data_IF_445617722307
#
_entry.id   IF_445617722307
#
_cell.length_a   1.000
_cell.length_b   1.000
_cell.length_c   1.000
_cell.angle_alpha   90.00
_cell.angle_beta   90.00
_cell.angle_gamma   90.00
#
_symmetry.space_group_name_H-M   'P 1'
#
loop_
_entity.id
_entity.type
_entity.pdbx_description
1 polymer ?
#
# COMPACT_ATOMS: atom_id res chain seq x y z
N UNK A 1 14.44 27.39 62.61
CA UNK A 1 13.19 26.48 62.06
C UNK A 1 13.30 26.54 60.36
N UNK A 2 14.57 25.96 59.80
CA UNK A 2 14.81 25.72 58.92
C UNK A 2 16.00 24.67 58.57
N UNK A 3 15.31 23.94 57.98
CA UNK A 3 15.95 22.81 57.53
C UNK A 3 14.94 21.05 57.50
N UNK A 4 13.90 21.29 56.14
CA UNK A 4 13.20 20.52 56.43
C UNK A 4 12.88 19.93 54.41
N UNK A 5 13.37 21.26 53.61
CA UNK A 5 13.06 21.59 52.54
C UNK A 5 13.66 20.88 51.22
N UNK A 6 15.29 20.63 51.73
CA UNK A 6 15.94 19.87 50.70
C UNK A 6 16.06 18.72 50.02
N UNK A 7 16.02 17.81 51.12
CA UNK A 7 15.40 16.59 50.96
C UNK A 7 14.44 16.05 49.79
N UNK A 8 13.49 16.51 50.03
CA UNK A 8 12.70 16.02 49.39
C UNK A 8 12.34 16.34 47.30
N UNK A 9 12.90 17.33 46.94
CA UNK A 9 13.76 17.44 45.74
C UNK A 9 14.86 16.51 45.16
N UNK A 10 15.91 16.02 46.03
CA UNK A 10 16.47 14.87 45.35
C UNK A 10 16.56 13.60 45.34
N UNK A 11 15.39 13.47 46.31
CA UNK A 11 14.49 11.92 45.92
C UNK A 11 13.59 11.89 44.63
N UNK A 12 12.96 12.78 44.38
CA UNK A 12 12.23 12.80 43.17
C UNK A 12 12.95 12.43 41.82
N UNK A 13 14.25 13.73 42.23
CA UNK A 13 15.42 13.61 40.57
C UNK A 13 16.15 12.24 40.32
N UNK A 14 16.03 11.60 41.62
CA UNK A 14 16.96 9.77 41.71
C UNK A 14 15.84 9.35 40.97
N UNK A 15 14.77 9.33 42.16
CA UNK A 15 13.56 8.21 41.04
C UNK A 15 13.82 8.26 39.86
N UNK A 16 13.21 9.86 39.12
CA UNK A 16 13.25 9.56 37.93
C UNK A 16 14.77 9.21 36.70
N UNK A 17 15.83 9.44 37.51
CA UNK A 17 16.87 8.85 36.75
C UNK A 17 16.80 7.26 36.78
N UNK A 18 16.70 6.51 37.73
CA UNK A 18 16.32 5.03 37.98
C UNK A 18 15.46 4.63 36.74
N UNK A 19 14.16 5.12 36.59
CA UNK A 19 12.97 4.66 36.24
C UNK A 19 13.47 5.08 34.45
N UNK A 20 14.24 6.02 34.10
CA UNK A 20 14.93 6.32 33.07
C UNK A 20 16.02 5.20 32.30
N UNK A 21 16.40 4.63 33.53
CA UNK A 21 17.60 3.69 33.45
C UNK A 21 16.75 2.54 33.36
N UNK A 22 15.80 2.15 33.69
CA UNK A 22 15.47 0.90 33.44
C UNK A 22 14.56 0.85 32.62
N UNK A 23 14.27 1.75 31.79
CA UNK A 23 13.71 1.86 29.85
C UNK A 23 14.69 1.27 29.02
N UNK A 24 15.53 1.91 29.43
CA UNK A 24 17.15 1.71 28.28
C UNK A 24 17.77 0.00 28.75
N UNK A 25 17.62 -0.81 29.71
CA UNK A 25 17.99 -1.99 29.94
C UNK A 25 17.13 -3.20 29.93
N UNK A 26 16.79 -2.88 28.14
CA UNK A 26 16.10 -3.85 27.73
C UNK A 26 16.74 -4.72 27.08
N UNK A 27 16.83 -6.07 27.76
CA UNK A 27 18.25 -7.13 27.77
C UNK A 27 18.30 -7.56 26.49
N UNK A 28 19.51 -7.22 25.77
CA UNK A 28 20.24 -7.76 24.04
C UNK A 28 19.59 -8.96 23.29
N UNK A 29 18.97 -9.64 24.50
CA UNK A 29 18.69 -11.12 24.20
C UNK A 29 17.31 -11.09 23.33
N UNK A 30 16.41 -10.23 24.06
CA UNK A 30 15.27 -9.50 23.08
C UNK A 30 15.00 -9.71 21.60
N UNK A 31 16.25 -9.45 21.09
CA UNK A 31 16.32 -8.95 20.16
C UNK A 31 16.64 -9.90 18.92
N UNK A 32 16.35 -10.90 18.43
CA UNK A 32 16.55 -11.43 17.36
C UNK A 32 15.59 -13.28 17.52
N UNK A 33 15.13 -13.34 17.25
CA UNK A 33 14.31 -14.16 16.30
C UNK A 33 13.20 -13.54 15.09
N UNK A 34 14.04 -12.63 14.13
CA UNK A 34 13.30 -12.32 12.91
C UNK A 34 13.44 -13.94 12.33
N UNK A 35 12.86 -15.52 12.40
CA UNK A 35 12.27 -16.53 11.50
C UNK A 35 13.27 -15.62 10.06
N UNK A 36 13.99 -15.84 9.67
CA UNK A 36 13.90 -15.40 7.98
C UNK A 36 13.44 -16.63 7.67
N UNK A 37 11.91 -16.39 7.05
CA UNK A 37 11.56 -17.12 6.15
C UNK A 37 12.56 -16.84 4.93
N UNK A 38 12.82 -18.06 4.71
CA UNK A 38 13.34 -18.14 3.25
C UNK A 38 12.38 -18.06 2.46
N UNK A 39 12.53 -17.03 1.23
CA UNK A 39 11.20 -17.22 0.25
C UNK A 39 11.61 -18.09 -0.17
N UNK A 40 10.32 -19.02 -0.46
CA UNK A 40 10.33 -19.79 -1.87
C UNK A 40 11.58 -19.21 -3.14
N UNK A 41 12.40 -20.58 -3.49
CA UNK A 41 12.73 -20.34 -4.75
C UNK A 41 11.79 -19.80 -5.91
N UNK A 42 12.86 -18.91 -6.52
CA UNK A 42 11.69 -18.47 -7.65
C UNK A 42 11.40 -19.84 -8.73
N UNK A 43 9.96 -19.77 -9.06
CA UNK A 43 9.92 -20.49 -9.92
C UNK A 43 10.71 -20.70 -11.52
N UNK A 44 10.71 -22.06 -11.83
CA UNK A 44 11.68 -22.10 -13.06
C UNK A 44 11.22 -21.20 -14.10
N UNK A 45 11.59 -20.56 -15.38
CA UNK A 45 11.50 -20.35 -16.55
C UNK A 45 10.85 -21.49 -17.14
N UNK A 46 10.34 -21.06 -17.75
CA UNK A 46 9.09 -22.00 -18.71
C UNK A 46 9.43 -21.11 -20.10
N UNK A 47 10.02 -22.41 -21.29
CA UNK A 47 10.09 -22.28 -22.23
C UNK A 47 8.96 -22.37 -23.27
N UNK A 48 8.62 -21.49 -24.12
CA UNK A 48 6.86 -22.10 -24.80
C UNK A 48 7.52 -21.76 -26.13
N UNK A 49 7.06 -22.66 -26.80
CA UNK A 49 7.26 -22.67 -28.98
C UNK A 49 7.41 -21.87 -29.41
N UNK A 50 7.96 -21.35 -30.32
CA UNK A 50 8.85 -20.51 -31.04
C UNK A 50 9.96 -19.58 -30.32
N UNK A 51 10.27 -20.65 -29.29
CA UNK A 51 11.70 -19.89 -28.80
C UNK A 51 11.54 -19.07 -28.32
N UNK A 52 9.97 -18.51 -27.17
CA UNK A 52 9.83 -17.44 -26.22
C UNK A 52 10.08 -17.88 -25.20
N UNK A 53 10.83 -17.20 -24.03
CA UNK A 53 10.78 -17.63 -22.67
C UNK A 53 10.09 -16.82 -21.60
N UNK A 54 9.20 -17.44 -20.54
CA UNK A 54 8.36 -16.73 -19.73
C UNK A 54 9.34 -16.58 -18.45
N UNK A 55 9.60 -15.95 -17.89
CA UNK A 55 10.35 -15.62 -16.56
C UNK A 55 9.46 -14.98 -15.42
N UNK A 56 9.88 -15.81 -14.18
CA UNK A 56 9.35 -15.10 -13.11
C UNK A 56 9.75 -13.75 -12.78
N UNK A 57 9.32 -12.63 -12.63
CA UNK A 57 9.67 -11.52 -12.34
C UNK A 57 9.13 -11.01 -11.26
N UNK A 58 8.61 -11.44 -10.86
CA UNK A 58 8.19 -10.40 -8.91
C UNK A 58 6.86 -11.07 -8.74
N UNK A 59 6.46 -11.13 -7.48
CA UNK A 59 5.40 -10.96 -6.45
C UNK A 59 5.16 -9.91 -5.78
N UNK A 60 4.25 -9.30 -5.28
CA UNK A 60 3.66 -8.43 -4.75
C UNK A 60 2.40 -8.30 -4.56
N UNK A 61 1.98 -7.64 -3.40
CA UNK A 61 0.42 -7.49 -2.82
C UNK A 61 -0.20 -6.29 -1.71
N UNK A 62 0.86 -5.74 -1.92
CA UNK A 62 0.87 -4.25 -0.87
C UNK A 62 1.59 -3.18 -1.36
N UNK A 63 1.05 -1.86 -0.94
CA UNK A 63 1.45 -0.98 -1.77
C UNK A 63 2.52 -0.49 -0.94
N UNK A 64 3.28 -0.66 0.32
CA UNK A 64 4.31 -0.40 0.84
C UNK A 64 5.83 -1.60 0.04
N UNK A 65 5.71 -2.57 -0.99
CA UNK A 65 6.46 -3.13 -1.25
C UNK A 65 6.79 -2.11 -2.99
N UNK A 66 5.98 -1.51 -3.26
CA UNK A 66 6.50 -0.13 -3.80
C UNK A 66 7.18 1.26 -3.56
N UNK A 67 6.45 1.63 -2.56
CA UNK A 67 7.10 2.74 -1.41
C UNK A 67 8.43 2.14 -0.72
N UNK A 68 9.19 3.38 -1.10
CA UNK A 68 10.65 3.42 -0.43
C UNK A 68 11.00 2.92 1.14
N UNK A 69 11.37 2.12 1.44
CA UNK A 69 12.01 1.98 2.94
C UNK A 69 11.82 3.51 3.91
N UNK A 70 10.64 3.15 4.74
CA UNK A 70 10.78 4.21 5.64
C UNK A 70 11.85 4.98 6.51
N UNK A 71 11.66 6.03 6.54
CA UNK A 71 12.90 6.76 7.60
C UNK A 71 12.84 5.95 8.98
N UNK A 72 13.35 6.25 9.45
CA UNK A 72 13.52 5.95 11.02
C UNK A 72 12.58 6.76 11.82
N UNK A 73 12.99 7.94 11.37
CA UNK A 73 11.89 9.37 12.23
C UNK A 73 10.25 9.34 11.84
N UNK A 74 10.06 8.47 10.66
CA UNK A 74 9.14 8.69 9.61
C UNK A 74 7.96 7.55 10.95
N UNK A 75 8.97 6.33 11.32
CA UNK A 75 8.88 5.26 12.15
C UNK A 75 8.00 5.70 13.78
N UNK A 76 9.06 6.45 14.03
CA UNK A 76 8.66 7.29 15.45
C UNK A 76 7.58 7.94 15.54
N UNK A 77 7.35 8.56 14.10
CA UNK A 77 5.72 9.56 14.10
C UNK A 77 4.44 8.56 13.83
N UNK A 78 4.81 7.20 13.60
CA UNK A 78 3.79 6.23 13.29
C UNK A 78 3.66 5.34 14.32
N UNK A 79 4.19 5.61 15.17
CA UNK A 79 3.96 5.08 17.00
C UNK A 79 3.09 5.44 17.53
N UNK A 80 3.39 7.06 17.12
CA UNK A 80 2.77 8.27 18.27
C UNK A 80 1.30 8.94 17.68
N UNK A 81 1.46 8.39 16.82
CA UNK A 81 0.36 9.12 15.54
C UNK A 81 -0.54 7.68 15.14
N UNK A 82 -0.12 6.58 15.48
CA UNK A 82 -0.80 5.07 14.76
C UNK A 82 -0.47 4.86 13.58
N UNK A 83 -0.26 3.90 13.32
CA UNK A 83 -0.06 3.10 11.56
C UNK A 83 -1.05 3.85 10.64
N UNK A 84 -0.81 4.66 9.31
CA UNK A 84 -1.83 4.68 8.54
C UNK A 84 -2.32 2.84 7.99
N UNK A 85 -3.31 3.38 7.43
CA UNK A 85 -3.66 1.91 6.72
C UNK A 85 -3.17 1.65 5.39
N UNK A 86 -2.40 0.38 4.91
CA UNK A 86 -1.99 0.11 4.41
C UNK A 86 -2.79 -0.31 3.49
N UNK A 87 -3.13 -0.56 1.79
CA UNK A 87 -4.21 -1.01 0.79
C UNK A 87 -2.96 -1.97 0.53
N UNK A 88 -3.84 -3.48 0.32
CA UNK A 88 -3.14 -4.85 -0.23
C UNK A 88 -4.76 -5.11 -0.96
N UNK A 89 -3.90 -6.19 -1.74
CA UNK A 89 -4.80 -6.59 -3.08
C UNK A 89 -5.83 -7.65 -2.27
N UNK A 90 -6.79 -7.55 -1.81
CA UNK A 90 -7.90 -8.27 -1.59
C UNK A 90 -8.73 -9.36 -2.55
N UNK A 91 -9.56 -8.89 -3.60
CA UNK A 91 -10.00 -9.02 -4.56
C UNK A 91 -9.35 -8.79 -6.16
N UNK A 92 -7.74 -9.28 -6.49
CA UNK A 92 -7.77 -8.43 -7.62
C UNK A 92 -7.90 -9.46 -8.82
N UNK A 93 -8.82 -9.02 -9.82
CA UNK A 93 -9.62 -9.11 -10.94
C UNK A 93 -8.90 -9.17 -12.35
N UNK A 94 -8.09 -7.83 -12.49
CA UNK A 94 -7.97 -7.68 -13.61
C UNK A 94 -7.06 -6.45 -13.80
N UNK A 95 -6.12 -6.62 -14.77
CA UNK A 95 -4.57 -6.18 -14.86
C UNK A 95 -3.78 -5.42 -16.05
N UNK A 96 -3.71 -4.53 -16.59
CA UNK A 96 -3.33 -4.13 -17.02
C UNK A 96 -1.96 -3.17 -17.06
N UNK A 97 -0.61 -3.09 -18.06
CA UNK A 97 0.52 -2.25 -18.07
C UNK A 97 0.15 -0.74 -18.86
N UNK A 98 0.94 0.43 -18.26
CA UNK A 98 0.38 1.31 -19.33
C UNK A 98 2.20 1.43 -20.07
N UNK A 99 1.99 2.62 -21.10
CA UNK A 99 3.63 3.26 -21.55
C UNK A 99 4.55 3.13 -20.70
N UNK A 100 4.29 3.32 -19.00
CA UNK A 100 5.13 4.36 -18.08
C UNK A 100 5.66 3.06 -17.42
N UNK A 101 5.02 1.79 -17.96
CA UNK A 101 5.41 0.76 -17.33
C UNK A 101 4.68 0.40 -15.50
N UNK A 102 3.74 0.95 -15.73
CA UNK A 102 3.01 1.31 -14.02
C UNK A 102 1.92 -0.11 -14.68
N UNK A 103 2.04 -0.68 -13.08
CA UNK A 103 0.58 -1.88 -12.73
C UNK A 103 -0.64 -1.65 -12.21
N UNK A 104 -1.86 -1.77 -13.60
CA UNK A 104 -2.94 -0.85 -12.75
C UNK A 104 -3.94 -2.20 -12.78
N UNK A 105 -4.42 -2.25 -11.64
CA UNK A 105 -4.83 -3.68 -10.87
C UNK A 105 -6.40 -3.17 -10.66
N UNK A 106 -7.48 -3.70 -10.87
CA UNK A 106 -8.81 -3.91 -10.83
C UNK A 106 -8.82 -4.53 -9.35
N UNK A 107 -9.17 -4.09 -8.10
CA UNK A 107 -9.83 -5.05 -7.17
C UNK A 107 -11.59 -4.64 -6.92
N UNK A 108 -11.89 -5.96 -6.61
CA UNK A 108 -13.16 -6.13 -6.73
C UNK A 108 -13.55 -6.12 -4.53
N UNK A 109 -12.85 -6.44 -4.41
CA UNK A 109 -12.79 -7.30 -2.82
C UNK A 109 -12.76 -5.38 -1.78
N UNK A 110 -11.82 -4.51 -2.67
CA UNK A 110 -11.05 -3.51 -1.92
C UNK A 110 -12.26 -2.31 -2.75
N UNK A 111 -13.17 -2.63 -3.81
CA UNK A 111 -13.52 -1.98 -4.26
C UNK A 111 -12.84 -0.35 -5.45
N UNK A 112 -12.28 -0.73 -5.35
CA UNK A 112 -11.08 0.09 -6.01
C UNK A 112 -9.87 -0.36 -7.48
N UNK A 113 -9.29 0.74 -7.56
CA UNK A 113 -8.13 0.43 -8.51
C UNK A 113 -6.75 0.83 -7.66
N UNK A 114 -5.94 -0.23 -7.83
CA UNK A 114 -4.47 -0.20 -7.43
C UNK A 114 -3.64 0.77 -8.89
N UNK A 115 -2.25 1.99 -8.41
CA UNK A 115 -1.97 2.02 -9.34
C UNK A 115 -0.65 1.56 -8.78
N UNK A 116 0.33 0.76 -9.38
CA UNK A 116 1.82 0.65 -8.54
C UNK A 116 2.45 1.30 -9.82
N UNK A 117 3.51 2.14 -9.47
CA UNK A 117 4.74 2.48 -10.20
C UNK A 117 5.68 2.12 -9.57
N UNK A 118 6.29 1.16 -9.85
CA UNK A 118 7.91 0.70 -8.81
C UNK A 118 9.27 1.10 -9.46
N UNK A 119 8.97 1.91 -10.42
CA UNK A 119 10.21 3.13 -11.11
C UNK A 119 10.02 3.75 -10.18
N UNK A 120 9.31 4.88 -10.12
CA UNK A 120 9.06 6.02 -9.31
C UNK A 120 8.58 5.78 -8.10
N UNK A 121 8.61 4.54 -7.53
CA UNK A 121 7.96 4.37 -6.14
C UNK A 121 6.99 5.00 -5.49
N UNK A 122 5.88 5.31 -6.19
CA UNK A 122 4.82 5.48 -6.10
C UNK A 122 3.49 4.60 -6.11
N UNK A 123 2.96 4.78 -5.49
CA UNK A 123 1.49 3.98 -5.09
C UNK A 123 0.19 5.19 -5.39
N UNK A 124 -0.74 4.47 -5.88
CA UNK A 124 -1.68 4.82 -5.79
C UNK A 124 -3.26 4.03 -6.02
N UNK A 125 -4.53 5.11 -4.66
CA UNK A 125 -5.47 4.08 -5.21
C UNK A 125 -6.74 4.54 -5.26
N UNK A 126 -7.19 4.67 -6.72
CA UNK A 126 -8.68 4.98 -6.86
C UNK A 126 -9.30 4.36 -5.77
N UNK A 127 -10.59 5.12 -5.05
CA UNK A 127 -11.42 4.76 -4.25
C UNK A 127 -12.64 4.80 -5.00
N UNK A 128 -14.03 4.49 -4.80
CA UNK A 128 -15.46 4.51 -5.42
C UNK A 128 -15.81 5.89 -5.14
N UNK A 129 -14.76 6.67 -4.35
CA UNK A 129 -15.51 8.18 -3.90
C UNK A 129 -14.77 9.07 -5.27
N UNK A 130 -13.91 8.62 -5.86
CA UNK A 130 -13.30 9.23 -6.77
C UNK A 130 -13.50 8.95 -8.40
N UNK A 131 -14.51 8.09 -8.12
CA UNK A 131 -15.53 8.07 -9.32
C UNK A 131 -16.54 8.84 -9.62
N UNK A 132 -16.48 10.12 -9.20
CA UNK A 132 -17.46 11.49 -9.35
C UNK A 132 -19.03 11.02 -8.26
N UNK A 133 -19.77 11.88 -9.33
CA UNK A 133 -21.05 11.26 -8.74
C UNK A 133 -21.73 9.70 -8.49
N UNK A 134 -21.49 8.87 -9.61
CA UNK A 134 -21.78 7.74 -9.43
C UNK A 134 -20.34 6.68 -8.83
N UNK A 135 -21.16 5.93 -7.72
CA UNK A 135 -19.78 5.06 -7.08
C UNK A 135 -19.33 4.52 -8.24
N UNK A 136 -18.15 3.56 -8.19
CA UNK A 136 -17.51 2.57 -8.63
C UNK A 136 -17.61 1.94 -7.16
N UNK A 137 -18.40 0.30 -7.91
CA UNK A 137 -18.72 -0.42 -6.84
C UNK A 137 -18.13 -2.03 -7.36
N UNK A 138 -18.12 -2.54 -8.25
CA UNK A 138 -17.79 -3.81 -8.13
C UNK A 138 -16.86 -3.07 -9.79
N UNK A 139 -15.73 -3.25 -9.23
CA UNK A 139 -14.29 -2.55 -11.02
C UNK A 139 -13.82 -4.01 -11.18
N UNK A 140 -14.35 -4.30 -12.86
CA UNK A 140 -14.24 -5.52 -12.88
C UNK A 140 -12.62 -5.47 -13.95
N UNK A 141 -13.14 -5.17 -15.45
CA UNK A 141 -11.93 -4.72 -16.44
C UNK A 141 -11.10 -3.70 -16.22
N UNK A 142 -9.45 -3.79 -16.75
CA UNK A 142 -9.26 -2.32 -16.78
C UNK A 142 -8.30 -2.64 -18.17
N UNK A 143 -8.65 -1.22 -18.68
CA UNK A 143 -7.74 -1.06 -19.86
C UNK A 143 -7.37 0.02 -19.92
N UNK A 144 -5.97 0.27 -20.89
CA UNK A 144 -5.20 1.65 -21.35
C UNK A 144 -5.62 1.83 -22.81
N UNK A 145 -5.72 3.60 -23.10
CA UNK A 145 -5.22 3.88 -24.15
C UNK A 145 -3.93 4.84 -24.48
N UNK A 146 -3.90 4.90 -25.85
CA UNK A 146 -2.23 5.21 -25.96
C UNK A 146 -1.64 6.59 -25.59
N UNK A 147 -2.48 7.31 -24.92
CA UNK A 147 -2.79 8.13 -23.86
C UNK A 147 -2.37 7.84 -22.31
N UNK A 148 -2.37 6.80 -21.94
CA UNK A 148 -2.71 6.61 -20.43
C UNK A 148 -3.92 6.85 -19.54
N UNK A 149 -5.04 6.97 -20.32
CA UNK A 149 -6.70 7.20 -19.75
C UNK A 149 -6.81 5.48 -19.56
N UNK A 150 -7.36 5.61 -18.47
CA UNK A 150 -7.59 4.38 -17.41
C UNK A 150 -9.02 3.92 -17.47
N UNK A 151 -9.64 3.19 -18.63
CA UNK A 151 -11.03 2.40 -18.36
C UNK A 151 -11.32 1.05 -17.59
N UNK A 152 -12.27 1.57 -16.82
CA UNK A 152 -12.57 0.76 -15.72
C UNK A 152 -14.11 0.21 -16.14
N UNK A 153 -14.39 -1.22 -15.94
CA UNK A 153 -15.73 -1.61 -16.28
C UNK A 153 -16.05 -2.03 -14.86
N UNK A 154 -17.87 -1.65 -14.55
CA UNK A 154 -18.10 -1.44 -13.14
C UNK A 154 -18.85 -2.81 -13.53
N UNK A 155 -19.20 -4.31 -13.33
CA UNK A 155 -20.45 -5.03 -13.45
C UNK A 155 -21.37 -4.70 -12.49
N UNK A 156 -21.50 -3.98 -11.57
CA UNK A 156 -22.27 -3.57 -10.65
C UNK A 156 -23.17 -2.72 -11.24
N UNK A 157 -22.84 -1.50 -11.77
CA UNK A 157 -23.71 -0.39 -11.90
C UNK A 157 -23.76 -0.45 -14.00
N UNK A 158 -22.97 -1.35 -14.60
CA UNK A 158 -23.15 -1.69 -16.04
C UNK A 158 -22.39 -0.47 -16.75
N UNK A 159 -21.54 0.47 -16.09
CA UNK A 159 -20.94 1.84 -16.29
C UNK A 159 -19.34 1.21 -16.82
N UNK A 160 -18.84 2.45 -17.37
CA UNK A 160 -17.53 2.69 -17.44
C UNK A 160 -17.17 3.47 -17.41
N UNK A 161 -15.57 3.43 -16.26
CA UNK A 161 -15.30 4.95 -15.29
C UNK A 161 -13.90 5.12 -16.64
N UNK A 162 -13.84 6.21 -16.42
CA UNK A 162 -12.74 6.76 -17.08
C UNK A 162 -12.09 7.67 -16.45
N UNK A 163 -10.85 7.55 -16.09
CA UNK A 163 -9.68 8.20 -15.39
C UNK A 163 -8.74 8.51 -16.02
N UNK A 164 -7.90 9.84 -15.95
CA UNK A 164 -6.74 10.35 -17.12
C UNK A 164 -5.53 9.79 -16.44
N UNK A 165 -4.31 9.50 -16.91
CA UNK A 165 -3.30 8.91 -16.64
C UNK A 165 -2.87 9.14 -15.49
N UNK A 166 -3.19 10.12 -14.39
CA UNK A 166 -2.87 9.80 -13.53
C UNK A 166 -4.12 9.66 -11.96
N UNK A 167 -5.36 9.17 -12.68
CA UNK A 167 -5.81 8.12 -11.94
C UNK A 167 -6.93 9.55 -11.40
N UNK A 168 -7.43 10.27 -12.16
CA UNK A 168 -7.92 11.27 -11.78
C UNK A 168 -9.44 11.41 -12.97
N UNK A 169 -10.56 11.41 -11.66
CA UNK A 169 -11.71 11.07 -12.54
C UNK A 169 -12.50 11.53 -13.85
N UNK A 170 -12.71 11.41 -14.63
CA UNK A 170 -12.88 12.16 -16.19
C UNK A 170 -14.51 12.12 -16.59
N UNK A 171 -14.99 10.96 -16.59
CA UNK A 171 -16.47 10.92 -16.97
C UNK A 171 -16.75 9.30 -16.71
N UNK A 172 -18.16 8.94 -16.91
CA UNK A 172 -18.51 7.67 -17.06
C UNK A 172 -18.98 7.30 -18.46
N UNK A 173 -19.27 5.93 -19.32
CA UNK A 173 -19.92 6.16 -20.33
C UNK A 173 -20.77 4.61 -19.98
N UNK A 174 -21.72 4.68 -20.83
CA UNK A 174 -22.72 3.47 -20.36
C UNK A 174 -23.72 3.88 -19.12
N UNK A 175 -25.13 4.04 -19.95
CA UNK A 175 -26.10 3.75 -19.06
C UNK A 175 -27.11 2.47 -19.49
N UNK A 176 -27.16 2.02 -17.88
CA UNK A 176 -28.25 0.62 -18.12
C UNK A 176 -29.45 1.33 -17.77
N UNK A 177 -30.35 1.10 -19.06
CA UNK A 177 -31.86 1.59 -18.44
C UNK A 177 -31.69 -0.27 -18.83
N UNK A 178 -32.14 -0.88 -17.64
CA UNK A 178 -32.93 -2.09 -17.26
C UNK A 178 -34.41 -2.10 -17.65
N UNK A 179 -34.71 -2.41 -19.05
CA UNK A 179 -36.06 -2.12 -19.16
C UNK A 179 -36.24 -3.56 -18.76
#
# INVERSE_FOLDING_TARGET
MRGKSFYCAGLAVAGLAVALAMVLAVPAWASKRSKETLAPPPPPDLLLDGGRKLSFERSFSLEREVKPKRSFWTRVVDVIAGQPDFHYLVSPYSVVTDSRGRIIITDQGAAGVHIFDFTQQKYKFITRRDAGKDPMLTPQCVAVDAQDNIYVTDSHTGKVFVFDANGKFRHVVGSVRCV
#
